data_IF_574955075211
#
_entry.id   IF_574955075211
#
_cell.length_a   1.000
_cell.length_b   1.000
_cell.length_c   1.000
_cell.angle_alpha   90.00
_cell.angle_beta   90.00
_cell.angle_gamma   90.00
#
_symmetry.space_group_name_H-M   'P 1'
#
loop_
_entity.id
_entity.type
_entity.pdbx_description
1 polymer ?
#
# COMPACT_ATOMS: atom_id res chain seq x y z
N UNK A 1 5.07 -19.02 -21.63
CA UNK A 1 4.55 -17.78 -22.37
C UNK A 1 3.03 -17.57 -22.87
N UNK A 2 2.39 -18.47 -23.38
CA UNK A 2 0.74 -17.71 -23.31
C UNK A 2 0.05 -17.06 -22.64
N UNK A 3 0.43 -17.51 -21.19
CA UNK A 3 -0.66 -17.09 -19.99
C UNK A 3 -0.14 -16.12 -19.56
N UNK A 4 1.50 -15.48 -19.66
CA UNK A 4 1.58 -13.68 -19.45
C UNK A 4 1.14 -13.37 -20.08
N UNK A 5 1.52 -13.30 -21.73
CA UNK A 5 1.15 -12.41 -22.61
C UNK A 5 -0.63 -12.55 -22.94
N UNK A 6 -1.24 -13.23 -21.70
CA UNK A 6 -3.16 -13.21 -21.71
C UNK A 6 -2.98 -12.15 -20.05
N UNK A 7 -1.84 -12.44 -18.97
CA UNK A 7 -2.20 -11.00 -18.10
C UNK A 7 -1.39 -9.83 -18.39
N UNK A 8 -0.56 -10.18 -19.63
CA UNK A 8 -0.34 -8.31 -19.52
C UNK A 8 -1.17 -8.01 -20.99
N UNK A 9 -2.34 -8.57 -21.21
CA UNK A 9 -3.45 -8.02 -22.63
C UNK A 9 -4.99 -7.54 -21.76
N UNK A 10 -4.83 -8.63 -20.54
CA UNK A 10 -6.29 -8.53 -19.52
C UNK A 10 -6.39 -6.59 -19.16
N UNK A 11 -5.60 -5.64 -19.24
CA UNK A 11 -6.05 -4.42 -19.29
C UNK A 11 -7.26 -4.09 -19.60
N UNK A 12 -8.55 -3.75 -19.11
CA UNK A 12 -9.93 -3.10 -19.88
C UNK A 12 -9.25 -2.28 -20.77
N UNK A 13 -9.61 -2.36 -21.93
CA UNK A 13 -9.79 -1.41 -23.20
C UNK A 13 -10.75 -0.05 -23.22
N UNK A 14 -10.16 0.91 -22.81
CA UNK A 14 -11.48 2.31 -22.43
C UNK A 14 -12.80 1.51 -23.14
N UNK A 15 -13.70 1.49 -21.91
CA UNK A 15 -15.26 1.69 -22.66
C UNK A 15 -15.69 3.09 -23.00
N UNK A 16 -15.89 3.45 -24.45
CA UNK A 16 -16.17 4.76 -25.47
C UNK A 16 -17.15 6.31 -24.35
N UNK A 17 -16.22 7.28 -24.57
CA UNK A 17 -16.75 8.40 -24.63
C UNK A 17 -18.24 8.52 -25.02
N UNK A 18 -19.44 8.89 -24.30
CA UNK A 18 -20.43 9.37 -25.21
C UNK A 18 -20.07 11.02 -24.79
N UNK A 19 -20.63 11.76 -25.92
CA UNK A 19 -20.41 13.11 -26.48
C UNK A 19 -21.29 13.92 -25.12
N UNK A 20 -20.68 15.17 -24.89
CA UNK A 20 -21.06 16.64 -24.75
C UNK A 20 -20.19 17.33 -25.36
N UNK A 21 -19.96 18.56 -26.00
CA UNK A 21 -20.05 19.35 -26.27
C UNK A 21 -19.12 20.19 -25.53
N UNK A 22 -17.82 21.35 -25.78
CA UNK A 22 -17.54 22.25 -25.13
C UNK A 22 -16.28 22.50 -24.42
N UNK A 23 -15.54 22.62 -25.29
CA UNK A 23 -14.39 23.52 -25.11
C UNK A 23 -12.77 23.55 -25.99
N UNK A 24 -12.42 24.57 -26.16
CA UNK A 24 -11.65 25.22 -27.48
C UNK A 24 -10.54 24.91 -27.59
N UNK A 25 -9.98 24.78 -28.50
CA UNK A 25 -8.39 23.76 -28.80
C UNK A 25 -7.48 25.08 -28.90
N UNK A 26 -6.45 24.45 -28.39
CA UNK A 26 -4.99 24.98 -27.66
C UNK A 26 -4.10 24.45 -29.00
N UNK A 27 -3.65 25.44 -29.42
CA UNK A 27 -2.55 24.66 -30.74
C UNK A 27 -1.10 24.42 -29.97
N UNK A 28 -0.54 22.96 -31.06
CA UNK A 28 0.37 21.78 -30.35
C UNK A 28 2.04 22.31 -30.79
N UNK A 29 2.28 23.82 -31.04
CA UNK A 29 3.45 24.24 -31.60
C UNK A 29 4.39 24.90 -30.80
N UNK A 30 4.28 25.21 -29.79
CA UNK A 30 5.17 25.57 -28.85
C UNK A 30 6.42 25.09 -27.73
N UNK A 31 5.61 23.32 -27.43
CA UNK A 31 6.07 22.07 -26.93
C UNK A 31 7.10 21.83 -27.28
N UNK A 32 7.86 21.89 -28.65
CA UNK A 32 8.70 20.78 -29.53
C UNK A 32 9.80 21.04 -29.38
N UNK A 33 10.16 22.32 -29.09
CA UNK A 33 11.56 23.20 -28.95
C UNK A 33 12.47 22.94 -28.14
N UNK A 34 11.58 23.23 -27.10
CA UNK A 34 12.58 23.32 -25.23
C UNK A 34 12.71 21.57 -25.18
N UNK A 35 12.17 20.70 -25.76
CA UNK A 35 12.92 19.57 -25.53
C UNK A 35 13.90 19.22 -26.26
N UNK A 36 14.29 19.64 -27.21
CA UNK A 36 15.41 19.36 -28.57
C UNK A 36 16.76 19.71 -27.55
N UNK A 37 16.64 20.60 -26.57
CA UNK A 37 17.68 21.51 -26.44
C UNK A 37 18.84 20.98 -25.51
N UNK A 38 17.78 19.81 -24.13
CA UNK A 38 18.58 19.36 -23.27
C UNK A 38 18.93 17.64 -23.71
N UNK A 39 18.64 17.42 -24.81
CA UNK A 39 19.58 16.08 -25.25
C UNK A 39 20.65 15.72 -25.49
N UNK A 40 21.82 16.52 -26.00
CA UNK A 40 22.66 16.33 -26.70
C UNK A 40 24.01 16.55 -25.86
N UNK A 41 23.92 16.29 -24.46
CA UNK A 41 25.24 16.06 -23.94
C UNK A 41 25.12 14.80 -22.76
N UNK A 42 24.88 13.73 -23.42
CA UNK A 42 24.88 12.22 -22.81
C UNK A 42 24.43 11.07 -23.45
N UNK A 43 25.30 10.93 -24.39
CA UNK A 43 25.46 9.76 -25.34
C UNK A 43 27.26 9.72 -25.95
N UNK A 44 27.86 8.96 -24.90
CA UNK A 44 29.35 8.01 -25.99
C UNK A 44 29.72 7.48 -24.42
N UNK A 45 29.14 7.09 -23.34
CA UNK A 45 30.18 5.94 -22.79
C UNK A 45 29.37 4.03 -23.40
N UNK A 46 30.13 3.35 -23.80
CA UNK A 46 29.57 2.13 -24.10
C UNK A 46 29.39 1.23 -23.41
N UNK A 47 29.63 1.70 -21.74
CA UNK A 47 29.22 0.87 -20.67
C UNK A 47 27.72 0.92 -20.16
N UNK A 48 27.28 2.47 -20.80
CA UNK A 48 25.94 2.84 -20.49
C UNK A 48 25.03 2.09 -20.77
N UNK A 49 25.42 1.64 -22.36
CA UNK A 49 24.45 0.97 -22.72
C UNK A 49 24.32 -0.85 -22.18
N UNK A 50 25.58 -1.36 -21.85
CA UNK A 50 25.08 -2.90 -21.37
C UNK A 50 24.68 -2.83 -19.73
N UNK A 51 25.05 -1.52 -18.44
CA UNK A 51 24.12 -1.87 -17.55
C UNK A 51 22.85 -1.37 -17.87
N UNK A 52 22.41 -0.51 -18.96
CA UNK A 52 20.93 -0.52 -19.26
C UNK A 52 20.12 -1.48 -19.56
N UNK A 53 21.11 -2.80 -20.47
CA UNK A 53 20.46 -3.90 -20.60
C UNK A 53 20.72 -4.78 -19.57
N UNK A 54 21.36 -4.98 -18.68
CA UNK A 54 21.62 -5.61 -17.50
C UNK A 54 20.32 -5.27 -16.58
N UNK A 55 20.30 -3.83 -16.35
CA UNK A 55 19.00 -3.07 -15.39
C UNK A 55 17.86 -4.24 -16.10
N UNK A 56 17.56 -3.70 -17.26
CA UNK A 56 16.55 -4.38 -18.02
C UNK A 56 15.99 -5.50 -17.92
N UNK A 57 16.66 -6.32 -18.00
CA UNK A 57 16.89 -8.11 -17.35
C UNK A 57 16.49 -8.02 -16.26
N UNK A 58 17.08 -7.50 -15.07
CA UNK A 58 16.75 -7.45 -13.76
C UNK A 58 15.75 -6.88 -13.57
N UNK A 59 15.05 -5.97 -14.49
CA UNK A 59 13.45 -5.69 -13.60
C UNK A 59 12.86 -6.68 -14.80
N UNK A 60 12.89 -7.68 -15.66
CA UNK A 60 12.42 -8.35 -16.01
C UNK A 60 11.97 -9.90 -15.34
N UNK A 61 13.55 -10.03 -14.80
CA UNK A 61 13.71 -10.99 -14.15
C UNK A 61 12.76 -11.17 -12.65
N UNK A 62 12.95 -9.55 -12.39
CA UNK A 62 12.08 -9.68 -10.65
C UNK A 62 10.18 -9.92 -10.80
N UNK A 63 10.67 -9.27 -11.94
CA UNK A 63 8.67 -9.65 -12.17
C UNK A 63 8.47 -10.97 -12.78
N UNK A 64 9.33 -11.68 -13.28
CA UNK A 64 8.84 -13.35 -13.69
C UNK A 64 8.90 -14.13 -11.99
N UNK A 65 10.16 -13.69 -11.33
CA UNK A 65 10.21 -14.02 -9.84
C UNK A 65 8.72 -13.48 -9.13
N UNK A 66 8.37 -13.02 -9.19
CA UNK A 66 6.95 -12.40 -8.45
C UNK A 66 6.23 -12.86 -8.80
N UNK A 67 6.07 -13.16 -10.16
CA UNK A 67 4.44 -13.65 -10.93
C UNK A 67 4.91 -15.31 -10.47
N UNK A 68 6.29 -15.67 -10.38
CA UNK A 68 5.88 -17.44 -10.48
C UNK A 68 6.02 -18.17 -8.95
N UNK A 69 6.33 -16.94 -7.61
CA UNK A 69 6.33 -16.92 -6.64
C UNK A 69 4.54 -16.69 -6.13
N UNK A 70 3.95 -16.05 -6.12
CA UNK A 70 2.45 -15.65 -7.01
C UNK A 70 1.50 -16.78 -7.04
N UNK A 71 1.68 -17.31 -8.46
CA UNK A 71 1.09 -18.31 -8.88
C UNK A 71 1.37 -19.53 -7.97
N UNK A 72 2.52 -19.94 -7.27
CA UNK A 72 2.74 -21.09 -6.83
C UNK A 72 2.36 -20.85 -5.18
N UNK A 73 1.53 -19.76 -4.74
CA UNK A 73 1.22 -19.51 -3.70
C UNK A 73 2.41 -19.63 -2.57
N UNK A 74 3.79 -19.61 -2.80
CA UNK A 74 4.97 -19.65 -2.39
C UNK A 74 5.88 -18.15 -2.27
N UNK A 75 4.88 -17.42 -1.55
CA UNK A 75 5.64 -16.09 -1.19
C UNK A 75 7.20 -15.79 -0.31
N UNK A 76 8.02 -15.79 -0.95
CA UNK A 76 9.45 -15.60 -0.41
C UNK A 76 9.28 -13.99 0.20
N UNK A 77 8.73 -13.80 1.62
CA UNK A 77 8.31 -13.00 2.84
C UNK A 77 9.35 -12.44 3.69
N UNK A 78 10.35 -11.83 4.40
CA UNK A 78 11.27 -12.02 5.30
C UNK A 78 10.41 -12.58 6.31
N UNK A 79 10.96 -13.39 7.26
CA UNK A 79 10.73 -13.85 8.67
C UNK A 79 9.59 -13.47 9.10
N UNK A 80 10.28 -12.36 9.35
CA UNK A 80 9.32 -11.08 10.23
C UNK A 80 7.46 -11.03 10.16
N UNK A 81 7.33 -11.50 8.68
CA UNK A 81 6.13 -11.74 7.99
C UNK A 81 5.29 -13.17 8.54
N UNK A 82 6.32 -14.03 8.62
CA UNK A 82 5.93 -15.58 8.71
C UNK A 82 5.14 -15.38 10.12
N UNK A 83 5.31 -14.86 11.31
CA UNK A 83 5.28 -14.78 12.48
C UNK A 83 3.77 -13.70 12.64
N UNK A 84 3.59 -12.79 11.78
CA UNK A 84 2.15 -11.86 11.98
C UNK A 84 0.90 -12.25 10.94
N UNK A 85 1.44 -13.36 10.02
CA UNK A 85 0.76 -14.59 8.97
C UNK A 85 0.32 -15.35 9.51
N UNK A 86 0.93 -15.79 10.74
CA UNK A 86 0.41 -16.91 11.52
C UNK A 86 -0.35 -16.96 12.42
N UNK A 87 -0.55 -15.35 13.00
CA UNK A 87 -1.15 -14.52 13.95
C UNK A 87 -2.87 -14.54 13.10
N UNK A 88 -2.59 -13.92 12.37
CA UNK A 88 -3.42 -13.22 10.68
C UNK A 88 -4.47 -14.62 10.61
N UNK A 89 -3.81 -15.78 10.39
CA UNK A 89 -4.08 -16.88 9.88
C UNK A 89 -4.83 -17.48 10.79
N UNK A 90 -4.58 -17.70 11.99
CA UNK A 90 -5.08 -18.09 13.28
C UNK A 90 -6.63 -17.41 13.56
N UNK A 91 -6.25 -16.10 13.33
CA UNK A 91 -7.49 -14.79 13.20
C UNK A 91 -8.31 -14.84 12.28
N UNK A 92 -8.18 -15.83 11.33
CA UNK A 92 -9.19 -15.95 10.11
C UNK A 92 -10.79 -17.11 10.64
N UNK A 93 -10.13 -17.95 11.93
CA UNK A 93 -11.41 -18.63 12.36
C UNK A 93 -12.67 -17.69 12.82
N UNK A 94 -13.86 -17.77 12.76
CA UNK A 94 -14.76 -16.43 13.29
C UNK A 94 -15.02 -16.82 14.75
N UNK A 95 -14.90 -18.09 14.70
CA UNK A 95 -15.19 -19.28 16.28
C UNK A 95 -13.77 -19.34 17.12
N UNK A 96 -12.60 -18.34 16.62
CA UNK A 96 -11.15 -18.97 17.31
C UNK A 96 -11.54 -18.10 18.62
N UNK A 97 -11.08 -19.30 19.49
CA UNK A 97 -11.15 -18.74 21.00
C UNK A 97 -10.57 -17.47 21.17
N UNK A 98 -10.76 -16.56 21.70
CA UNK A 98 -9.79 -14.70 22.23
C UNK A 98 -8.12 -15.73 23.02
N UNK A 99 -8.48 -17.04 23.81
CA UNK A 99 -7.51 -17.09 24.65
C UNK A 99 -6.69 -17.64 23.55
N UNK A 100 -6.85 -18.46 22.45
CA UNK A 100 -6.06 -19.40 21.36
C UNK A 100 -5.33 -18.03 20.64
N UNK A 101 -5.76 -16.80 20.12
CA UNK A 101 -5.40 -15.81 19.64
C UNK A 101 -4.30 -15.23 20.87
N UNK A 102 -4.75 -15.17 21.71
CA UNK A 102 -3.89 -14.60 22.83
C UNK A 102 -2.47 -15.13 22.86
N UNK A 103 -2.76 -16.51 23.13
CA UNK A 103 -1.11 -17.75 22.96
C UNK A 103 -0.33 -17.23 22.13
N UNK A 104 -1.22 -17.36 20.50
CA UNK A 104 0.30 -17.08 19.36
C UNK A 104 0.39 -15.46 19.80
N UNK A 105 -0.29 -14.63 20.04
CA UNK A 105 0.24 -13.22 20.36
C UNK A 105 1.44 -13.07 21.19
N UNK A 106 1.47 -13.92 22.68
CA UNK A 106 1.74 -14.01 23.55
C UNK A 106 3.72 -14.36 23.30
N UNK A 107 3.60 -15.25 21.86
CA UNK A 107 5.09 -15.64 21.37
C UNK A 107 5.51 -14.76 20.93
N UNK A 108 4.65 -13.19 20.92
CA UNK A 108 5.73 -12.42 19.52
C UNK A 108 5.68 -11.41 20.77
N UNK A 109 7.08 -10.69 21.23
CA UNK A 109 6.70 -9.58 22.40
C UNK A 109 6.78 -8.19 21.82
N UNK A 110 7.04 -7.89 20.81
CA UNK A 110 6.77 -6.78 20.37
C UNK A 110 4.88 -6.84 20.10
N UNK A 111 4.30 -7.73 19.60
CA UNK A 111 3.01 -7.76 19.32
C UNK A 111 2.54 -7.45 20.85
N UNK A 112 2.88 -8.03 22.01
CA UNK A 112 2.33 -7.87 23.16
C UNK A 112 1.96 -6.71 23.76
N UNK A 113 3.53 -6.49 23.54
CA UNK A 113 3.77 -4.23 24.26
C UNK A 113 3.11 -3.60 23.28
N UNK A 114 2.98 -3.76 22.20
CA UNK A 114 2.03 -2.87 21.58
C UNK A 114 0.84 -2.61 21.48
N UNK A 115 0.51 -3.87 21.61
CA UNK A 115 -1.21 -4.80 22.17
C UNK A 115 -1.78 -3.92 23.16
N UNK A 116 -0.74 -3.84 24.81
CA UNK A 116 -0.98 -3.51 25.79
C UNK A 116 -1.19 -2.31 25.70
N UNK A 117 0.19 -1.26 24.82
CA UNK A 117 -0.11 -0.21 25.30
C UNK A 117 -1.21 0.24 24.20
N UNK A 118 -1.98 -0.25 23.05
CA UNK A 118 -2.97 0.36 22.58
C UNK A 118 -4.07 0.17 23.49
N UNK A 119 -4.39 -1.24 24.45
CA UNK A 119 -5.61 -1.13 24.89
C UNK A 119 -5.48 -0.47 26.61
N UNK A 120 -4.52 -0.11 26.53
CA UNK A 120 -4.41 1.21 27.70
C UNK A 120 -4.69 2.50 27.31
N UNK A 121 -4.55 3.20 26.09
CA UNK A 121 -4.39 4.25 25.31
C UNK A 121 -6.04 4.38 25.91
N UNK A 122 -6.27 6.20 26.03
CA UNK A 122 -7.26 6.98 26.34
C UNK A 122 -8.83 6.56 24.97
N UNK A 123 -8.32 5.94 23.99
CA UNK A 123 -9.23 5.84 22.77
C UNK A 123 -9.43 4.30 23.27
N UNK A 124 -9.21 3.44 23.83
CA UNK A 124 -9.62 2.20 24.14
C UNK A 124 -9.97 1.98 25.96
N UNK A 125 -9.87 2.72 26.59
CA UNK A 125 -9.50 2.65 27.76
C UNK A 125 -9.49 3.91 28.65
N UNK A 126 -10.58 4.90 27.97
CA UNK A 126 -11.18 5.87 28.82
C UNK A 126 -11.17 5.84 30.17
N UNK A 127 -11.20 4.78 31.03
CA UNK A 127 -11.80 4.79 32.15
C UNK A 127 -11.04 4.62 32.76
N UNK A 128 -9.41 4.45 32.45
CA UNK A 128 -7.99 3.93 33.14
C UNK A 128 -7.93 3.00 33.76
N UNK A 129 -8.72 1.95 33.55
CA UNK A 129 -8.44 0.67 34.22
C UNK A 129 -7.50 0.04 33.83
N UNK A 130 -6.23 -0.30 33.92
CA UNK A 130 -4.65 -0.48 33.43
C UNK A 130 -5.03 -2.56 33.22
N UNK A 131 -5.04 -2.60 32.24
CA UNK A 131 -4.78 -3.63 31.19
C UNK A 131 -3.09 -4.21 31.29
N UNK A 132 -3.04 -5.67 32.08
CA UNK A 132 -1.58 -6.51 31.97
C UNK A 132 -1.51 -7.22 31.40
N UNK A 133 -2.79 -7.95 31.11
CA UNK A 133 -2.57 -9.19 30.27
C UNK A 133 -3.09 -9.03 28.80
N UNK A 134 -2.68 -10.14 28.24
CA UNK A 134 -3.09 -10.20 26.66
C UNK A 134 -4.71 -10.41 26.44
N UNK A 135 -5.21 -11.59 26.75
CA UNK A 135 -6.73 -11.82 26.91
C UNK A 135 -7.53 -10.57 26.60
N UNK A 136 -7.08 -9.85 28.15
CA UNK A 136 -8.10 -8.64 28.92
C UNK A 136 -7.17 -7.21 27.70
N UNK A 137 -6.41 -7.43 26.74
CA UNK A 137 -6.14 -6.80 25.71
C UNK A 137 -7.09 -6.76 24.18
N UNK A 138 -7.14 -8.43 23.77
CA UNK A 138 -7.62 -8.43 22.99
C UNK A 138 -9.12 -8.18 23.15
N UNK A 139 -9.93 -8.55 24.37
CA UNK A 139 -10.97 -8.33 24.59
C UNK A 139 -11.45 -7.26 24.70
N UNK A 140 -10.37 -5.90 24.90
CA UNK A 140 -10.87 -4.84 25.07
C UNK A 140 -10.79 -3.96 23.63
N UNK A 141 -9.69 -4.09 23.35
CA UNK A 141 -10.10 -3.71 21.91
C UNK A 141 -10.17 -4.58 20.19
N UNK A 142 -10.60 -5.49 20.62
CA UNK A 142 -10.97 -6.54 19.50
C UNK A 142 -10.05 -7.21 18.87
N UNK A 143 -11.25 -8.19 18.41
CA UNK A 143 -9.84 -9.08 17.30
C UNK A 143 -9.86 -8.20 16.14
N UNK A 144 -10.48 -7.45 15.34
CA UNK A 144 -10.12 -6.97 13.91
C UNK A 144 -8.53 -5.76 13.72
N UNK A 145 -9.08 -5.12 15.24
CA UNK A 145 -7.77 -4.24 15.58
C UNK A 145 -6.65 -5.08 16.00
N UNK A 146 -6.69 -6.35 16.96
CA UNK A 146 -5.71 -6.87 17.31
C UNK A 146 -5.06 -7.27 15.84
N UNK A 147 -5.64 -7.95 14.65
CA UNK A 147 -4.82 -7.97 13.00
C UNK A 147 -4.70 -7.36 12.45
N UNK A 148 -4.72 -5.56 12.53
CA UNK A 148 -3.96 -4.82 12.35
C UNK A 148 -2.80 -4.35 12.92
N UNK A 149 -3.06 -4.47 13.84
CA UNK A 149 -1.65 -4.26 15.22
C UNK A 149 -0.64 -5.19 14.58
N UNK A 150 -1.14 -6.34 14.18
CA UNK A 150 0.27 -7.94 13.68
C UNK A 150 1.03 -7.64 13.01
N UNK A 151 -0.11 -7.44 12.00
CA UNK A 151 -0.11 -6.98 10.60
C UNK A 151 1.36 -5.17 10.53
N UNK A 152 0.57 -4.73 11.20
CA UNK A 152 1.61 -3.33 11.18
C UNK A 152 2.65 -3.47 11.80
N UNK A 153 2.77 -4.09 12.84
CA UNK A 153 4.27 -4.91 13.50
C UNK A 153 4.98 -5.33 12.44
N UNK A 154 4.55 -6.38 11.40
CA UNK A 154 5.44 -7.00 10.64
C UNK A 154 5.62 -6.43 9.33
N UNK A 155 4.96 -5.32 9.29
CA UNK A 155 5.70 -4.50 7.67
C UNK A 155 6.50 -3.51 8.19
N UNK A 156 6.43 -3.10 9.93
CA UNK A 156 7.50 -1.87 10.54
C UNK A 156 8.76 -2.78 10.52
N UNK A 157 8.55 -4.05 10.83
CA UNK A 157 9.86 -5.17 10.99
C UNK A 157 10.39 -5.56 9.82
N UNK A 158 9.90 -5.24 8.79
CA UNK A 158 10.49 -6.10 7.15
C UNK A 158 11.01 -4.54 6.56
N UNK A 159 10.64 -3.48 6.77
CA UNK A 159 11.29 -2.18 6.48
C UNK A 159 12.47 -1.43 7.32
N UNK A 160 12.67 -1.98 8.28
CA UNK A 160 14.13 -1.91 8.82
C UNK A 160 15.03 -3.20 8.84
N UNK A 161 14.61 -3.96 7.73
CA UNK A 161 15.81 -4.55 6.92
C UNK A 161 16.75 -4.03 6.95
N UNK A 162 17.99 -4.38 6.89
CA UNK A 162 19.49 -3.56 6.33
C UNK A 162 19.53 -3.87 5.32
N UNK A 163 18.83 -4.54 4.12
CA UNK A 163 18.90 -4.84 3.06
C UNK A 163 17.91 -3.59 2.56
N UNK A 164 17.21 -2.93 3.44
CA UNK A 164 16.71 -1.74 2.53
C UNK A 164 16.72 -0.48 2.23
N UNK A 165 18.13 -0.58 3.46
CA UNK A 165 19.63 0.50 3.68
C UNK A 165 19.56 1.48 1.80
N UNK A 166 19.41 0.87 0.92
CA UNK A 166 20.08 0.91 -0.58
C UNK A 166 18.86 2.01 -1.46
N UNK A 167 17.66 1.93 -0.92
CA UNK A 167 16.53 2.71 -1.00
C UNK A 167 16.84 4.39 -0.56
N UNK A 168 17.68 4.82 0.52
CA UNK A 168 17.60 5.69 1.08
C UNK A 168 15.85 6.17 1.82
N UNK A 169 15.32 7.20 1.83
CA UNK A 169 13.91 7.15 2.37
C UNK A 169 12.85 6.85 2.00
N UNK A 170 13.11 6.01 0.93
CA UNK A 170 11.69 5.57 -0.11
C UNK A 170 10.85 4.72 0.99
N UNK A 171 11.81 3.67 1.45
CA UNK A 171 10.49 2.58 2.85
C UNK A 171 9.88 3.19 3.75
N UNK A 172 11.22 4.13 4.08
CA UNK A 172 10.44 5.10 5.43
C UNK A 172 9.18 5.96 5.05
N UNK A 173 9.10 6.84 3.55
CA UNK A 173 8.10 7.60 3.30
C UNK A 173 7.25 6.19 2.67
N UNK A 174 7.23 5.12 2.03
CA UNK A 174 6.16 4.48 1.57
C UNK A 174 5.44 4.10 3.23
N UNK A 175 5.86 3.81 4.71
CA UNK A 175 5.50 3.57 5.44
C UNK A 175 4.82 4.43 6.49
N UNK A 176 5.40 6.07 6.08
CA UNK A 176 4.22 7.03 6.85
C UNK A 176 3.32 7.06 6.07
N UNK A 177 3.26 6.71 4.60
CA UNK A 177 2.19 7.10 3.96
C UNK A 177 1.01 5.85 4.19
N UNK A 178 1.94 4.45 4.32
CA UNK A 178 0.78 4.26 4.20
C UNK A 178 0.14 4.02 6.05
N UNK A 179 0.47 4.38 6.97
CA UNK A 179 -0.14 4.57 8.21
C UNK A 179 -0.75 5.77 8.05
N UNK A 180 -0.48 7.29 7.31
CA UNK A 180 -1.48 7.63 7.42
C UNK A 180 -3.03 6.98 6.65
N UNK A 181 -2.67 6.49 5.45
CA UNK A 181 -3.63 6.16 4.64
C UNK A 181 -5.05 5.31 5.54
N UNK A 182 -4.22 4.38 6.64
CA UNK A 182 -4.86 3.52 7.41
C UNK A 182 -5.55 4.53 8.75
N UNK A 183 -4.83 5.42 9.19
CA UNK A 183 -5.61 6.29 9.99
C UNK A 183 -6.89 6.73 9.24
N UNK A 184 -6.65 7.61 8.24
CA UNK A 184 -7.58 8.52 7.40
C UNK A 184 -8.98 7.31 7.14
N UNK A 185 -8.34 6.33 6.21
CA UNK A 185 -9.53 5.60 6.57
C UNK A 185 -10.35 5.17 7.24
N UNK A 186 -9.92 4.89 8.59
CA UNK A 186 -10.82 5.03 10.03
C UNK A 186 -11.77 5.72 10.21
N UNK A 187 -10.94 7.38 10.25
CA UNK A 187 -11.33 8.45 10.82
C UNK A 187 -12.47 8.66 9.51
N UNK A 188 -12.64 8.73 8.12
CA UNK A 188 -13.27 8.50 7.18
C UNK A 188 -14.78 7.61 7.37
N UNK A 189 -14.01 6.32 7.84
CA UNK A 189 -15.46 5.28 7.81
C UNK A 189 -16.01 5.69 9.47
N UNK A 190 -15.65 6.32 10.80
CA UNK A 190 -16.31 6.46 11.24
C UNK A 190 -16.96 7.80 11.21
N UNK A 191 -16.88 8.62 10.61
CA UNK A 191 -17.16 10.05 10.33
C UNK A 191 -18.37 10.61 9.80
N UNK A 192 -17.89 9.41 8.22
CA UNK A 192 -19.06 10.20 6.96
C UNK A 192 -19.49 8.82 6.40
N UNK A 193 -19.25 7.45 7.06
CA UNK A 193 -19.99 6.55 6.51
C UNK A 193 -20.27 5.49 7.46
N UNK A 194 -21.16 4.64 6.73
CA UNK A 194 -21.54 3.21 7.71
C UNK A 194 -20.55 1.69 7.68
N UNK A 195 -19.02 2.09 6.83
CA UNK A 195 -18.21 1.28 6.62
C UNK A 195 -17.86 0.64 8.32
N UNK A 196 -16.98 -0.44 8.09
CA UNK A 196 -16.50 -1.01 9.82
C UNK A 196 -15.34 -0.21 9.84
N UNK A 197 -15.34 0.79 11.15
CA UNK A 197 -14.08 1.87 10.98
C UNK A 197 -12.55 0.43 10.99
N UNK A 198 -12.22 -0.61 11.44
CA UNK A 198 -11.85 -1.22 11.76
C UNK A 198 -11.11 -2.00 10.44
N UNK A 199 -11.79 -2.41 9.65
CA UNK A 199 -11.96 -2.94 8.27
C UNK A 199 -11.31 -2.01 7.26
N UNK A 200 -11.95 -0.38 7.30
CA UNK A 200 -11.42 0.34 7.05
C UNK A 200 -9.74 0.71 7.03
N UNK A 201 -9.93 0.81 8.34
CA UNK A 201 -7.70 1.01 8.97
C UNK A 201 -7.26 -0.56 8.08
N UNK A 202 -8.29 -1.41 8.33
CA UNK A 202 -6.97 -2.75 8.12
C UNK A 202 -6.80 -2.78 5.96
N UNK A 203 -7.79 -2.37 5.63
CA UNK A 203 -7.83 -2.00 4.03
C UNK A 203 -6.80 -0.77 3.75
N UNK A 204 -6.82 0.37 4.50
CA UNK A 204 -5.77 1.12 4.56
C UNK A 204 -4.64 0.96 4.56
N UNK A 205 -3.73 -0.09 5.98
CA UNK A 205 -3.00 -0.65 6.09
C UNK A 205 -2.45 -1.29 5.16
N UNK A 206 -2.85 -2.25 4.96
CA UNK A 206 -2.29 -3.44 3.20
C UNK A 206 -2.79 -2.65 1.91
N UNK A 207 -3.06 -1.74 1.77
CA UNK A 207 -3.37 -1.10 0.13
C UNK A 207 -2.36 -0.68 -0.67
N UNK A 208 -1.26 -0.75 -0.39
CA UNK A 208 0.09 -0.46 -0.50
C UNK A 208 1.09 -1.80 -0.33
N UNK A 209 0.52 -3.06 0.12
CA UNK A 209 1.29 -3.98 0.17
C UNK A 209 2.06 -4.59 -0.84
N UNK A 210 1.92 -4.35 -2.34
CA UNK A 210 2.87 -4.55 -3.01
C UNK A 210 4.02 -3.86 -3.34
N UNK A 211 3.88 -2.49 -2.93
CA UNK A 211 5.33 -1.51 -2.85
C UNK A 211 6.17 -2.27 -2.24
N UNK A 212 5.62 -2.18 -0.89
CA UNK A 212 6.53 -3.18 0.17
C UNK A 212 7.01 -4.45 0.17
N UNK A 213 6.12 -5.69 -1.01
CA UNK A 213 6.85 -6.74 -1.32
C UNK A 213 8.24 -6.10 -2.53
N UNK A 214 7.66 -5.52 -3.57
CA UNK A 214 8.49 -5.25 -4.40
C UNK A 214 9.65 -4.81 -4.41
N UNK A 215 9.56 -3.57 -3.34
CA UNK A 215 10.92 -3.07 -2.65
C UNK A 215 11.82 -3.76 -1.66
N UNK A 216 10.91 -4.87 -1.17
CA UNK A 216 12.13 -6.10 -0.52
C UNK A 216 12.26 -7.04 -1.80
N UNK A 217 11.79 -7.46 -2.55
CA UNK A 217 12.40 -7.93 -3.86
C UNK A 217 13.02 -7.40 -4.56
N UNK A 218 13.35 -5.86 -5.04
CA UNK A 218 14.40 -5.17 -5.47
C UNK A 218 15.90 -4.90 -4.73
N UNK A 219 15.85 -5.37 -3.34
CA UNK A 219 16.88 -5.27 -2.72
C UNK A 219 17.84 -7.05 -3.19
N UNK A 220 17.10 -7.34 -3.14
CA UNK A 220 17.72 -8.95 -3.78
C UNK A 220 18.62 -8.70 -5.42
N UNK A 221 18.11 -7.54 -6.10
CA UNK A 221 19.17 -7.47 -7.75
C UNK A 221 20.18 -6.70 -7.75
N UNK A 222 21.11 -6.93 -7.40
CA UNK A 222 22.24 -6.13 -7.64
C UNK A 222 21.96 -5.00 -8.47
N UNK A 223 21.42 -4.37 -9.68
CA UNK A 223 21.34 -3.78 -10.38
C UNK A 223 20.36 -2.38 -9.92
N UNK A 224 19.64 -3.22 -9.61
CA UNK A 224 18.25 -2.94 -8.54
C UNK A 224 19.03 -1.74 -7.20
N UNK A 225 19.73 -2.34 -6.61
CA UNK A 225 20.00 -1.92 -5.33
C UNK A 225 20.63 -0.21 -5.79
N UNK A 226 21.97 -0.01 -6.75
CA UNK A 226 22.80 0.94 -7.29
C UNK A 226 21.61 1.99 -8.43
N UNK A 227 20.74 1.42 -8.35
CA UNK A 227 19.81 2.68 -9.37
C UNK A 227 18.34 2.93 -8.94
N UNK A 228 18.36 3.18 -7.33
CA UNK A 228 17.03 2.86 -6.86
C UNK A 228 15.74 3.67 -7.45
N UNK A 229 15.94 4.73 -8.63
CA UNK A 229 14.83 5.66 -9.30
C UNK A 229 14.25 4.66 -10.33
N UNK A 230 15.25 3.69 -10.94
CA UNK A 230 14.53 2.00 -11.47
C UNK A 230 13.44 1.76 -11.18
N UNK A 231 13.78 1.73 -9.50
CA UNK A 231 12.64 0.95 -8.70
C UNK A 231 11.98 1.66 -8.47
N UNK A 232 11.48 3.07 -7.93
CA UNK A 232 10.88 3.84 -8.18
C UNK A 232 9.25 3.68 -9.12
N UNK A 233 10.32 3.69 -10.45
CA UNK A 233 9.11 3.34 -12.00
C UNK A 233 8.28 2.08 -11.67
N UNK A 234 9.46 0.92 -11.43
CA UNK A 234 8.82 0.07 -11.44
C UNK A 234 7.42 -0.39 -10.18
N UNK A 235 7.81 0.26 -9.02
CA UNK A 235 6.60 0.38 -8.13
C UNK A 235 5.52 0.81 -8.70
N UNK A 236 5.85 2.01 -9.27
CA UNK A 236 4.66 2.80 -9.69
C UNK A 236 3.50 2.39 -10.51
N UNK A 237 4.34 1.33 -11.41
CA UNK A 237 3.29 0.61 -12.11
C UNK A 237 2.71 -0.32 -12.42
N UNK A 238 3.25 -1.38 -10.92
CA UNK A 238 2.65 -2.77 -11.09
C UNK A 238 2.60 -3.21 -9.60
N UNK A 239 2.43 -2.33 -8.44
CA UNK A 239 2.44 -2.05 -7.40
C UNK A 239 0.95 -2.73 -6.45
N UNK A 240 0.02 -1.85 -7.22
CA UNK A 240 -1.60 -2.53 -7.25
C UNK A 240 -1.91 -3.54 -7.50
N UNK A 241 -1.47 -4.15 -8.84
CA UNK A 241 -1.41 -5.95 -9.48
C UNK A 241 -0.90 -6.63 -8.70
N UNK A 242 0.50 -6.40 -8.53
CA UNK A 242 1.31 -7.57 -7.29
C UNK A 242 0.29 -6.86 -6.01
N UNK A 243 0.10 -6.58 -5.70
CA UNK A 243 -0.48 -6.58 -4.24
C UNK A 243 -1.35 -6.65 -3.56
N UNK A 244 -2.66 -6.77 -5.43
CA UNK A 244 -3.71 -7.82 -5.52
C UNK A 244 -3.80 -9.01 -4.97
N UNK A 245 -2.66 -9.88 -5.86
CA UNK A 245 -2.31 -10.82 -5.69
C UNK A 245 -1.58 -11.11 -4.65
N UNK A 246 -0.32 -10.68 -4.03
CA UNK A 246 -0.02 -10.77 -3.19
C UNK A 246 -1.14 -10.63 -2.02
N UNK A 247 -1.65 -10.15 -1.37
CA UNK A 247 -2.88 -10.58 -0.48
C UNK A 247 -3.84 -11.50 -0.90
N UNK A 248 -4.31 -11.84 -2.27
CA UNK A 248 -5.05 -13.04 -2.35
C UNK A 248 -3.93 -14.22 -1.86
N UNK A 249 -2.81 -14.37 -2.29
CA UNK A 249 -1.89 -15.61 -2.02
C UNK A 249 -1.57 -15.57 -0.50
N UNK A 250 -1.86 -14.62 0.12
CA UNK A 250 -1.75 -14.30 1.65
C UNK A 250 -2.92 -14.58 2.38
N UNK A 251 -4.14 -14.67 1.40
CA UNK A 251 -5.29 -15.35 2.08
C UNK A 251 -6.11 -13.88 2.86
N UNK A 252 -5.74 -12.84 2.92
CA UNK A 252 -6.73 -11.47 3.04
C UNK A 252 -7.92 -12.04 2.13
N UNK A 253 -9.46 -10.89 3.22
CA UNK A 253 -11.21 -11.42 3.12
C UNK A 253 -10.66 -10.71 1.75
N UNK A 254 -11.44 -11.37 0.39
CA UNK A 254 -11.94 -10.51 -1.15
C UNK A 254 -12.63 -8.88 -0.63
N UNK A 255 -13.19 -8.66 0.12
CA UNK A 255 -13.73 -7.50 0.48
C UNK A 255 -12.87 -6.08 0.69
N UNK A 256 -11.73 -6.71 1.67
CA UNK A 256 -10.49 -5.88 1.72
C UNK A 256 -9.57 -5.55 0.52
N UNK A 257 -9.16 -6.97 -0.18
CA UNK A 257 -8.85 -6.97 -1.45
C UNK A 257 -9.27 -5.89 -2.85
N UNK A 258 -10.89 -6.16 -2.36
CA UNK A 258 -11.59 -5.47 -3.77
C UNK A 258 -11.28 -3.84 -3.26
N UNK A 259 -11.27 -3.40 -2.28
CA UNK A 259 -11.28 -1.96 -1.41
C UNK A 259 -10.13 -1.55 -1.80
N UNK A 260 -9.01 -2.40 -2.06
CA UNK A 260 -7.58 -1.60 -2.43
C UNK A 260 -7.29 -1.78 -3.85
N UNK A 261 -8.20 -1.92 -4.77
CA UNK A 261 -8.08 -1.88 -6.40
C UNK A 261 -7.78 -0.57 -7.00
N UNK A 262 -7.22 -0.20 -7.45
CA UNK A 262 -7.20 1.09 -8.24
C UNK A 262 -7.15 2.70 -7.50
N UNK A 263 -6.37 2.43 -6.15
CA UNK A 263 -6.92 2.85 -4.94
C UNK A 263 -6.03 4.42 -5.84
N UNK A 264 -5.08 4.58 -6.05
CA UNK A 264 -4.33 5.44 -7.00
C UNK A 264 -5.01 6.06 -8.07
N UNK A 265 -6.01 5.58 -8.74
CA UNK A 265 -6.70 5.92 -10.27
C UNK A 265 -7.37 6.96 -10.07
N UNK A 266 -7.60 7.86 -10.18
CA UNK A 266 -8.70 9.30 -9.79
C UNK A 266 -10.24 8.54 -10.46
N UNK A 267 -10.90 8.82 -9.48
CA UNK A 267 -12.39 8.55 -10.01
C UNK A 267 -13.22 9.87 -9.11
N UNK A 268 -14.39 9.49 -9.55
CA UNK A 268 -15.46 10.68 -9.23
C UNK A 268 -16.47 10.00 -8.27
N UNK A 269 -16.75 11.26 -7.21
CA UNK A 269 -17.44 10.34 -5.79
C UNK A 269 -18.09 11.38 -5.86
N UNK A 270 -19.69 10.44 -7.14
CA UNK A 270 -20.59 11.32 -7.67
C UNK A 270 -21.91 10.88 -6.34
N UNK A 271 -21.49 10.43 -5.46
CA UNK A 271 -22.55 10.31 -4.43
C UNK A 271 -22.24 10.35 -2.93
N UNK A 272 -21.18 10.87 -2.43
CA UNK A 272 -20.05 10.74 -1.76
C UNK A 272 -19.23 9.73 -1.35
N UNK A 273 -19.20 9.36 -0.19
CA UNK A 273 -18.24 7.81 0.40
C UNK A 273 -18.75 7.21 1.38
N UNK A 274 -19.55 5.92 0.21
CA UNK A 274 -20.42 4.64 1.23
C UNK A 274 -19.68 3.44 1.40
N UNK A 275 -18.78 2.89 0.42
CA UNK A 275 -18.28 2.22 -0.02
C UNK A 275 -16.85 1.98 0.61
N UNK A 276 -15.93 0.52 1.03
CA UNK A 276 -14.81 0.75 1.49
C UNK A 276 -13.71 0.77 0.63
N UNK A 277 -13.79 0.55 -0.70
CA UNK A 277 -13.17 1.00 -1.67
C UNK A 277 -13.00 2.99 -1.64
N UNK A 278 -14.14 3.67 -1.98
CA UNK A 278 -14.22 4.91 -1.75
C UNK A 278 -13.54 5.15 -0.49
N UNK A 279 -13.90 4.93 0.49
CA UNK A 279 -13.28 5.09 1.56
C UNK A 279 -11.12 4.70 1.64
N UNK A 280 -10.89 4.17 1.13
CA UNK A 280 -9.21 3.47 1.35
C UNK A 280 -9.09 4.47 0.37
N UNK A 281 -9.90 4.85 -1.34
CA UNK A 281 -9.14 6.12 -1.90
C UNK A 281 -9.08 7.36 -1.52
N UNK A 282 -9.89 8.12 -0.76
CA UNK A 282 -10.38 9.26 -0.30
C UNK A 282 -9.05 8.89 0.94
N UNK A 283 -9.02 8.44 1.55
CA UNK A 283 -7.66 8.37 2.66
C UNK A 283 -6.19 8.14 2.01
N UNK A 284 -6.52 7.69 0.72
CA UNK A 284 -4.60 7.27 0.20
C UNK A 284 -4.67 8.43 -0.44
N UNK A 285 -5.62 9.70 -0.71
CA UNK A 285 -5.68 10.78 -1.25
C UNK A 285 -5.26 12.15 0.13
N UNK A 286 -5.88 11.67 1.37
CA UNK A 286 -5.74 12.73 2.37
C UNK A 286 -4.11 12.09 3.13
N UNK A 287 -3.57 11.25 2.37
CA UNK A 287 -2.32 10.73 2.93
C UNK A 287 -1.58 11.17 1.93
N UNK A 288 -1.55 11.83 0.89
CA UNK A 288 -0.56 12.43 -0.29
C UNK A 288 -0.84 11.51 -1.24
N UNK A 289 -1.06 10.50 -1.64
CA UNK A 289 -1.09 9.55 -2.57
C UNK A 289 0.19 8.74 -2.85
N UNK A 290 0.13 8.05 -4.27
CA UNK A 290 1.53 7.51 -4.48
C UNK A 290 2.78 8.56 -4.98
N UNK A 291 2.52 9.78 -5.48
CA UNK A 291 3.23 10.74 -5.54
C UNK A 291 3.79 11.23 -4.34
N UNK A 292 3.17 11.61 -2.87
CA UNK A 292 3.91 12.05 -2.14
C UNK A 292 5.12 11.25 -2.00
N UNK A 293 4.50 9.56 -1.53
CA UNK A 293 5.40 9.07 -1.26
C UNK A 293 6.59 8.44 -1.90
N UNK A 294 6.43 8.53 -3.03
CA UNK A 294 7.24 7.70 -4.62
C UNK A 294 7.92 9.14 -4.77
N UNK A 295 7.73 10.26 -4.46
CA UNK A 295 8.54 11.67 -5.12
C UNK A 295 9.16 12.47 -4.19
N UNK A 296 8.78 12.43 -3.13
CA UNK A 296 8.52 13.15 -1.84
C UNK A 296 8.20 14.71 -1.89
N UNK A 297 6.97 15.02 -3.27
CA UNK A 297 6.42 16.36 -2.87
C UNK A 297 5.10 15.93 -2.22
N UNK A 298 5.21 17.00 -1.30
CA UNK A 298 3.63 17.55 -0.90
C UNK A 298 2.86 18.17 -2.14
N UNK A 299 2.81 17.29 -3.01
CA UNK A 299 2.02 17.91 -4.17
C UNK A 299 0.74 17.98 -3.49
N UNK A 300 -0.29 19.27 -3.34
CA UNK A 300 -1.75 19.22 -3.64
C UNK A 300 -1.91 18.40 -4.23
N UNK A 301 -3.03 17.65 -4.16
CA UNK A 301 -3.66 16.61 -5.10
C UNK A 301 -4.57 17.82 -6.05
N UNK A 302 -3.66 18.92 -7.04
CA UNK A 302 -4.54 19.03 -7.60
C UNK A 302 -4.93 18.44 -9.15
N UNK A 303 -5.95 18.06 -8.93
CA UNK A 303 -6.87 16.95 -9.83
C UNK A 303 -7.40 15.85 -9.04
N UNK A 304 -7.52 15.54 -8.40
CA UNK A 304 -8.04 14.78 -7.45
C UNK A 304 -9.05 15.05 -7.13
N UNK A 305 -10.81 14.72 -7.53
CA UNK A 305 -11.91 14.95 -7.06
C UNK A 305 -12.05 15.00 -5.36
N UNK A 306 -12.08 13.69 -4.81
CA UNK A 306 -12.32 13.84 -3.43
C UNK A 306 -11.65 15.13 -2.63
N UNK A 307 -10.41 15.33 -2.99
CA UNK A 307 -9.65 17.06 -2.26
C UNK A 307 -10.16 17.71 -2.55
N UNK A 308 -11.65 17.98 -3.43
CA UNK A 308 -12.21 19.34 -3.64
C UNK A 308 -13.67 19.45 -2.20
N UNK A 309 -14.05 18.40 -1.91
CA UNK A 309 -14.73 18.43 -0.59
C UNK A 309 -14.62 18.70 0.89
N UNK A 310 -15.04 19.95 0.98
CA UNK A 310 -14.73 20.89 1.85
C UNK A 310 -15.19 19.70 3.55
N UNK A 311 -15.64 19.05 3.58
CA UNK A 311 -15.89 17.68 4.22
C UNK A 311 -14.85 16.83 4.82
N UNK A 312 -14.52 16.67 3.66
CA UNK A 312 -12.94 15.38 3.51
C UNK A 312 -11.76 15.77 4.05
N UNK A 313 -11.41 17.38 3.38
CA UNK A 313 -10.32 18.06 3.61
C UNK A 313 -10.58 18.65 5.22
N UNK A 314 -11.55 18.69 6.11
CA UNK A 314 -11.37 19.33 7.37
C UNK A 314 -10.91 18.11 8.21
N UNK A 315 -11.58 16.89 8.12
CA UNK A 315 -10.98 15.28 8.37
C UNK A 315 -9.04 15.44 8.02
N UNK A 316 -8.28 16.04 7.89
CA UNK A 316 -7.19 16.04 7.51
C UNK A 316 -6.41 16.16 8.78
N UNK A 317 -6.63 17.47 9.74
CA UNK A 317 -6.87 17.61 10.90
C UNK A 317 -6.47 16.68 12.11
N UNK A 318 -7.66 15.51 12.24
CA UNK A 318 -7.59 14.54 13.02
C UNK A 318 -7.08 13.18 12.63
N UNK A 319 -6.52 13.77 11.44
CA UNK A 319 -5.03 12.19 10.72
C UNK A 319 -3.66 12.37 11.29
#
# INVERSE_FOLDING_TARGET
MAMIRRWCRSRPERVGARSSSGYERMSPRRGRQAARTMTEHFTDDPNIDKKDAALAAQRFRMLEDIARELSAKDVSFPTCFDAALKIRNALRDPDVQVRKVAQMIGMEPLVVVKLLRMANSVAYNPGGRTVTDVDAAVMRIGLEATRTLAISIAMDQLLRSKDLVCFGELPKALWMHTLRTAAAARVVAARLTRVNREEAMMAGLVHDLGAFYMLYRAAQYEEMRIRPDSVRHLIAQWHESIGESLMGALGLPEHIIQATREHDQPHALDYGVRTLEEVVYVANQLAGGMAGWLFGGNSPAEGYPALDDPELIALADEI
#
